data_IF_740157490717
#
_entry.id   IF_740157490717
#
_cell.length_a   1.000
_cell.length_b   1.000
_cell.length_c   1.000
_cell.angle_alpha   90.00
_cell.angle_beta   90.00
_cell.angle_gamma   90.00
#
_symmetry.space_group_name_H-M   'P 1'
#
loop_
_entity.id
_entity.type
_entity.pdbx_description
1 polymer ?
#
# COMPACT_ATOMS: atom_id res chain seq x y z
N UNK A 1 -52.55 -32.61 -35.15
CA UNK A 1 -52.02 -32.24 -33.99
C UNK A 1 -50.66 -32.12 -33.88
N UNK A 2 -49.89 -30.83 -33.80
CA UNK A 2 -48.34 -31.10 -33.83
C UNK A 2 -48.19 -29.56 -33.14
N UNK A 3 -47.86 -29.53 -31.67
CA UNK A 3 -47.98 -28.73 -30.33
C UNK A 3 -46.08 -28.19 -30.51
N UNK A 4 -45.86 -26.93 -30.93
CA UNK A 4 -44.14 -26.70 -30.89
C UNK A 4 -44.48 -26.18 -29.51
N UNK A 5 -43.42 -26.66 -28.77
CA UNK A 5 -43.08 -26.30 -27.16
C UNK A 5 -42.19 -25.36 -27.57
N UNK A 6 -42.27 -24.06 -27.50
CA UNK A 6 -41.17 -22.63 -27.18
C UNK A 6 -40.31 -22.67 -26.16
N UNK A 7 -39.07 -23.54 -25.93
CA UNK A 7 -39.09 -23.31 -24.71
C UNK A 7 -37.91 -21.78 -24.24
N UNK A 8 -38.49 -21.45 -23.70
CA UNK A 8 -37.58 -20.06 -23.43
C UNK A 8 -36.23 -20.13 -22.28
N UNK A 9 -35.41 -19.71 -23.22
CA UNK A 9 -34.07 -19.91 -22.41
C UNK A 9 -34.04 -18.39 -21.59
N UNK A 10 -34.41 -18.79 -20.49
CA UNK A 10 -33.43 -17.19 -19.52
C UNK A 10 -31.87 -17.26 -19.53
N UNK A 11 -31.29 -16.74 -20.39
CA UNK A 11 -29.91 -16.44 -20.41
C UNK A 11 -30.03 -15.45 -18.86
N UNK A 12 -29.41 -16.25 -17.95
CA UNK A 12 -29.59 -15.32 -16.75
C UNK A 12 -27.98 -14.75 -17.03
N UNK A 13 -27.71 -13.67 -17.34
CA UNK A 13 -26.58 -12.33 -17.13
C UNK A 13 -26.09 -12.53 -15.73
N UNK A 14 -25.84 -13.29 -15.01
CA UNK A 14 -24.73 -13.23 -13.91
C UNK A 14 -23.95 -12.16 -14.93
N UNK A 15 -23.84 -10.71 -14.71
CA UNK A 15 -23.41 -9.54 -14.38
C UNK A 15 -22.21 -9.74 -13.27
N UNK A 16 -21.30 -10.55 -13.28
CA UNK A 16 -19.86 -10.69 -12.97
C UNK A 16 -19.25 -9.13 -13.49
N UNK A 17 -19.24 -8.35 -12.66
CA UNK A 17 -19.15 -6.99 -12.49
C UNK A 17 -17.58 -6.80 -12.90
N UNK A 18 -17.21 -6.63 -13.76
CA UNK A 18 -15.67 -6.65 -14.13
C UNK A 18 -14.69 -6.62 -13.01
N UNK A 19 -13.27 -7.27 -12.98
CA UNK A 19 -12.86 -6.42 -11.93
C UNK A 19 -12.52 -4.61 -11.94
N UNK A 20 -12.23 -3.87 -11.21
CA UNK A 20 -12.10 -2.42 -11.29
C UNK A 20 -10.58 -2.24 -11.76
N UNK A 21 -9.95 -3.35 -11.07
CA UNK A 21 -7.90 -3.40 -11.05
C UNK A 21 -7.84 -5.02 -11.88
N UNK A 22 -6.90 -4.51 -12.98
CA UNK A 22 -6.01 -5.80 -13.41
C UNK A 22 -4.80 -6.39 -12.24
N UNK A 23 -4.87 -7.66 -12.12
CA UNK A 23 -2.80 -7.89 -11.21
C UNK A 23 -2.10 -8.53 -12.11
N UNK A 24 -1.22 -8.32 -12.04
CA UNK A 24 -0.28 -9.52 -13.30
C UNK A 24 0.48 -9.97 -12.42
N UNK A 25 1.46 -10.91 -12.12
CA UNK A 25 2.65 -11.38 -11.91
C UNK A 25 3.15 -11.44 -12.75
N UNK A 26 4.57 -11.05 -13.08
CA UNK A 26 5.91 -10.81 -13.73
C UNK A 26 7.18 -10.30 -13.43
N UNK A 27 8.08 -10.63 -14.15
CA UNK A 27 9.12 -10.74 -13.87
C UNK A 27 10.25 -9.44 -14.75
N UNK A 28 10.66 -8.72 -14.32
CA UNK A 28 10.82 -7.44 -14.56
C UNK A 28 12.22 -7.83 -15.01
N UNK A 29 12.86 -7.41 -16.55
CA UNK A 29 13.84 -7.63 -17.21
C UNK A 29 14.57 -6.58 -16.62
N UNK A 30 15.77 -6.31 -16.13
CA UNK A 30 16.80 -5.34 -15.63
C UNK A 30 18.14 -5.55 -15.86
N UNK A 31 18.48 -4.21 -15.71
CA UNK A 31 20.23 -3.95 -16.39
C UNK A 31 20.83 -3.66 -14.97
N UNK A 32 21.19 -4.46 -14.07
CA UNK A 32 22.24 -3.82 -12.64
C UNK A 32 23.50 -3.74 -12.96
N UNK A 33 24.42 -3.02 -12.79
CA UNK A 33 25.85 -3.65 -12.95
C UNK A 33 26.54 -4.03 -14.44
N UNK A 34 25.70 -3.19 -15.21
CA UNK A 34 26.26 -4.01 -16.30
C UNK A 34 25.57 -5.31 -17.06
N UNK A 35 25.04 -5.81 -15.90
CA UNK A 35 24.28 -7.41 -16.33
C UNK A 35 23.29 -7.71 -16.45
N UNK A 36 22.57 -8.46 -17.44
CA UNK A 36 20.99 -8.34 -17.51
C UNK A 36 20.58 -9.33 -16.19
N UNK A 37 19.31 -8.97 -15.35
CA UNK A 37 19.02 -9.99 -14.14
C UNK A 37 17.46 -9.78 -14.48
N UNK A 38 16.88 -10.13 -13.50
CA UNK A 38 15.60 -10.09 -13.48
C UNK A 38 15.19 -9.79 -11.76
N UNK A 39 13.98 -9.21 -11.52
CA UNK A 39 13.17 -9.02 -10.62
C UNK A 39 11.88 -9.31 -10.40
N UNK A 40 11.61 -10.32 -9.20
CA UNK A 40 10.17 -10.38 -9.51
C UNK A 40 9.22 -9.34 -9.17
N UNK A 41 8.41 -9.48 -9.52
CA UNK A 41 7.20 -8.16 -9.33
C UNK A 41 5.88 -8.50 -9.79
N UNK A 42 4.98 -7.75 -8.83
CA UNK A 42 3.38 -7.89 -9.04
C UNK A 42 3.44 -6.24 -9.07
N UNK A 43 2.43 -6.12 -10.56
CA UNK A 43 1.79 -4.80 -11.15
C UNK A 43 0.13 -5.26 -10.82
N UNK A 44 -0.41 -4.14 -9.93
CA UNK A 44 -1.74 -3.74 -9.95
C UNK A 44 -1.88 -2.35 -10.54
N UNK A 45 -3.36 -2.45 -11.59
CA UNK A 45 -3.34 -1.22 -12.47
C UNK A 45 -4.77 -1.37 -12.55
N UNK A 46 -5.17 -0.09 -12.86
CA UNK A 46 -6.80 0.09 -12.99
C UNK A 46 -6.97 -0.58 -14.38
N UNK A 47 -8.44 -1.65 -14.54
CA UNK A 47 -8.96 -2.06 -15.61
C UNK A 47 -9.18 -1.16 -17.24
N UNK A 48 -9.69 -0.36 -16.63
CA UNK A 48 -9.68 0.61 -17.67
C UNK A 48 -8.96 1.80 -17.45
N UNK A 49 -9.24 2.58 -18.80
CA UNK A 49 -7.90 3.66 -18.89
C UNK A 49 -6.78 3.77 -19.69
N UNK A 50 -5.77 4.92 -19.73
CA UNK A 50 -5.36 4.88 -20.52
C UNK A 50 -3.37 5.00 -20.06
N UNK A 51 -2.59 5.48 -20.37
CA UNK A 51 -1.48 5.47 -19.61
C UNK A 51 -1.31 6.10 -17.97
N UNK A 52 -0.76 5.43 -17.06
CA UNK A 52 -0.99 5.47 -15.54
C UNK A 52 0.49 5.91 -15.05
N UNK A 53 0.38 6.81 -14.23
CA UNK A 53 1.69 6.80 -13.67
C UNK A 53 2.27 5.53 -12.24
N UNK A 54 3.30 5.99 -12.18
CA UNK A 54 4.05 4.88 -11.41
C UNK A 54 3.78 4.58 -10.01
N UNK A 55 3.40 3.88 -9.14
CA UNK A 55 3.69 4.31 -7.98
C UNK A 55 4.51 2.76 -7.59
N UNK A 56 6.07 2.74 -7.56
CA UNK A 56 7.25 1.64 -7.05
C UNK A 56 7.12 1.69 -5.82
N UNK A 57 6.64 0.44 -5.61
CA UNK A 57 6.74 -0.55 -4.20
C UNK A 57 7.31 -1.32 -3.34
N UNK A 58 8.23 -1.34 -2.75
CA UNK A 58 9.30 -1.89 -2.64
C UNK A 58 9.24 -2.52 -0.48
N UNK A 59 9.32 -3.57 -0.47
CA UNK A 59 9.41 -4.11 0.98
C UNK A 59 11.05 -4.01 1.70
N UNK A 60 10.90 -4.25 3.15
CA UNK A 60 12.32 -4.22 3.87
C UNK A 60 13.14 -5.47 3.22
N UNK A 61 14.41 -5.36 4.29
CA UNK A 61 14.92 -6.44 3.98
C UNK A 61 14.57 -7.79 4.69
N UNK A 62 14.94 -8.82 4.76
CA UNK A 62 14.23 -10.09 5.60
C UNK A 62 15.75 -10.87 5.77
N UNK A 63 15.84 -11.43 6.62
CA UNK A 63 16.65 -13.19 6.92
C UNK A 63 16.41 -14.11 6.20
N UNK A 64 15.33 -14.46 5.96
CA UNK A 64 15.01 -15.33 4.81
C UNK A 64 14.66 -14.81 3.51
N UNK A 65 15.51 -14.17 2.58
CA UNK A 65 15.48 -13.44 1.50
C UNK A 65 13.92 -14.56 0.71
N UNK A 66 14.52 -15.53 0.55
CA UNK A 66 13.90 -16.53 -0.55
C UNK A 66 12.27 -16.81 0.02
N UNK A 67 11.88 -16.78 0.87
CA UNK A 67 10.24 -16.25 1.76
C UNK A 67 9.94 -15.06 1.21
N UNK A 68 10.51 -13.67 0.59
CA UNK A 68 9.95 -12.45 0.51
C UNK A 68 9.24 -12.47 -0.90
N UNK A 69 8.34 -12.68 -1.13
CA UNK A 69 7.55 -12.37 -2.56
C UNK A 69 6.96 -11.32 -2.79
N UNK A 70 6.72 -10.64 -4.45
CA UNK A 70 6.12 -9.42 -4.42
C UNK A 70 4.90 -8.88 -3.84
N UNK A 71 4.10 -10.29 -3.75
CA UNK A 71 2.56 -10.59 -3.36
C UNK A 71 2.33 -9.83 -1.98
N UNK A 72 3.43 -10.04 -0.67
CA UNK A 72 3.28 -9.85 0.51
C UNK A 72 3.31 -7.96 0.72
N UNK A 73 2.90 -7.21 -0.59
CA UNK A 73 2.64 -5.76 -0.36
C UNK A 73 1.53 -5.53 -1.67
N UNK A 74 0.79 -6.38 -1.70
CA UNK A 74 -0.25 -6.01 -2.63
C UNK A 74 -1.55 -5.40 -2.34
N UNK A 75 -1.69 -5.97 -0.98
CA UNK A 75 -2.91 -4.61 -0.40
C UNK A 75 -2.09 -3.27 -0.70
N UNK A 76 -0.86 -3.08 -0.65
CA UNK A 76 -1.02 -1.21 -0.83
C UNK A 76 -0.90 -1.53 -2.72
N UNK A 77 -0.38 -2.52 -3.29
CA UNK A 77 -0.42 -2.09 -4.28
C UNK A 77 -1.64 -2.37 -5.38
N UNK A 78 -2.88 -3.32 -4.64
CA UNK A 78 -4.32 -2.65 -4.85
C UNK A 78 -4.37 -1.42 -4.61
N UNK A 79 -4.55 -0.99 -3.31
CA UNK A 79 -4.80 0.32 -2.81
C UNK A 79 -4.38 1.37 -3.54
N UNK A 80 -3.67 1.58 -4.44
CA UNK A 80 -2.74 2.56 -5.30
C UNK A 80 -3.63 2.06 -6.75
N UNK A 81 -3.43 1.39 -6.97
CA UNK A 81 -4.23 1.13 -8.48
C UNK A 81 -5.28 1.60 -8.02
N UNK A 82 -6.39 1.29 -7.09
CA UNK A 82 -7.93 1.88 -6.87
C UNK A 82 -7.81 3.73 -7.19
N UNK A 83 -6.81 4.16 -7.41
CA UNK A 83 -6.38 5.72 -6.97
C UNK A 83 -6.15 5.93 -8.28
N UNK A 84 -5.72 5.27 -9.30
CA UNK A 84 -5.55 5.25 -10.59
C UNK A 84 -4.02 5.23 -11.25
N UNK A 85 -3.40 4.32 -10.10
CA UNK A 85 -1.63 4.59 -10.58
C UNK A 85 -1.60 2.87 -11.06
N UNK A 86 -0.45 2.93 -11.72
CA UNK A 86 0.29 1.29 -12.34
C UNK A 86 1.12 0.84 -10.38
N UNK A 87 0.47 0.47 -10.21
CA UNK A 87 1.32 0.23 -8.68
C UNK A 87 2.03 -1.21 -9.38
N UNK A 88 3.71 -1.04 -8.68
CA UNK A 88 4.44 -2.49 -9.10
C UNK A 88 5.10 -2.52 -7.68
N UNK A 89 4.87 -3.68 -7.15
CA UNK A 89 5.74 -4.11 -6.06
C UNK A 89 6.67 -5.04 -6.16
N UNK A 90 8.00 -4.37 -5.93
CA UNK A 90 9.37 -5.29 -6.94
C UNK A 90 9.28 -5.96 -5.30
N UNK A 91 10.88 -6.77 -5.75
CA UNK A 91 11.76 -7.69 -5.04
C UNK A 91 12.81 -7.54 -5.35
N UNK A 92 13.53 -7.37 -4.13
CA UNK A 92 14.97 -7.02 -4.08
C UNK A 92 15.74 -8.20 -5.17
N UNK A 93 17.01 -7.66 -6.05
CA UNK A 93 17.74 -9.01 -6.29
C UNK A 93 18.49 -9.43 -5.31
N UNK A 94 18.23 -10.98 -5.62
CA UNK A 94 18.67 -11.82 -4.80
C UNK A 94 17.51 -12.87 -3.56
N UNK A 95 16.29 -11.53 -3.84
CA UNK A 95 15.05 -11.98 -2.61
C UNK A 95 13.95 -12.90 -3.71
N UNK A 96 13.43 -13.94 -2.81
CA UNK A 96 12.45 -14.39 -3.54
C UNK A 96 12.61 -15.10 -4.95
N UNK A 97 12.04 -14.23 -6.29
CA UNK A 97 12.26 -15.42 -7.38
C UNK A 97 12.73 -14.22 -8.02
N UNK A 98 13.45 -13.25 -7.94
CA UNK A 98 14.54 -12.55 -8.46
C UNK A 98 15.65 -13.20 -8.88
N UNK A 99 16.64 -12.89 -9.83
CA UNK A 99 17.64 -13.23 -10.09
C UNK A 99 18.80 -12.27 -9.09
N UNK A 100 20.43 -12.25 -9.05
CA UNK A 100 21.62 -11.78 -8.74
C UNK A 100 21.48 -12.51 -7.53
N UNK A 101 22.25 -11.42 -6.46
CA UNK A 101 22.95 -11.87 -4.98
C UNK A 101 22.24 -10.69 -4.18
N UNK A 102 22.02 -11.15 -3.03
CA UNK A 102 21.66 -10.44 -1.57
C UNK A 102 22.44 -9.53 -1.47
N UNK A 103 22.08 -8.16 -1.40
CA UNK A 103 23.12 -7.04 -1.06
C UNK A 103 23.12 -6.16 0.45
N UNK A 104 23.86 -7.20 1.17
CA UNK A 104 23.15 -6.76 2.87
C UNK A 104 24.68 -6.42 3.33
N UNK A 105 25.33 -5.49 2.44
CA UNK A 105 26.96 -5.12 2.70
C UNK A 105 26.74 -3.47 3.70
N UNK A 106 25.98 -3.63 4.61
CA UNK A 106 26.20 -2.57 5.66
C UNK A 106 27.28 -2.09 6.63
N UNK A 107 28.01 -2.83 6.73
CA UNK A 107 29.16 -2.65 7.38
C UNK A 107 28.99 -3.37 8.90
N UNK A 108 29.54 -2.72 9.58
CA UNK A 108 29.09 -3.09 11.67
C UNK A 108 28.61 -2.04 12.26
N UNK A 109 28.45 -2.63 13.56
CA UNK A 109 27.94 -1.60 14.51
C UNK A 109 28.99 -0.02 14.46
N UNK A 110 30.43 -0.30 15.14
CA UNK A 110 31.70 0.61 14.92
C UNK A 110 32.07 0.81 13.91
N UNK A 111 31.57 0.36 12.48
CA UNK A 111 32.29 0.44 11.74
C UNK A 111 31.37 0.39 10.16
N UNK A 112 30.40 1.41 10.65
CA UNK A 112 29.32 1.14 9.42
C UNK A 112 29.66 1.97 7.95
N UNK A 113 28.71 0.92 6.72
CA UNK A 113 28.55 0.96 5.52
C UNK A 113 27.43 1.34 5.07
N UNK A 114 26.83 2.31 5.53
CA UNK A 114 25.72 2.31 5.40
C UNK A 114 25.24 3.13 3.72
N UNK A 115 26.26 3.71 3.14
CA UNK A 115 26.27 4.11 1.97
C UNK A 115 25.98 3.26 0.86
N UNK A 116 27.48 2.03 1.07
CA UNK A 116 27.17 0.81 0.04
C UNK A 116 25.85 0.30 0.01
N UNK A 117 25.56 0.04 1.43
CA UNK A 117 24.08 -0.98 1.44
C UNK A 117 23.21 -0.02 0.70
N UNK A 118 22.54 1.48 1.18
CA UNK A 118 21.56 2.19 0.13
C UNK A 118 21.88 2.25 -1.26
N UNK A 119 23.24 2.37 -1.54
CA UNK A 119 23.50 2.71 -3.05
C UNK A 119 22.90 1.23 -4.02
N UNK A 120 23.45 0.03 -3.45
CA UNK A 120 23.01 -0.92 -4.21
C UNK A 120 21.51 -0.99 -4.14
N UNK A 121 20.72 -0.86 -3.33
CA UNK A 121 19.51 -0.83 -3.31
C UNK A 121 18.65 0.09 -4.15
N UNK A 122 19.25 1.63 -4.05
CA UNK A 122 18.19 2.63 -4.97
C UNK A 122 18.79 2.00 -6.55
N UNK A 123 19.87 1.34 -6.44
CA UNK A 123 20.28 0.87 -8.28
C UNK A 123 19.36 -0.27 -8.63
N UNK A 124 18.98 -1.33 -7.47
CA UNK A 124 17.95 -1.76 -7.68
C UNK A 124 16.90 -1.40 -8.47
N UNK A 125 16.32 -0.35 -7.55
CA UNK A 125 15.12 0.67 -7.67
C UNK A 125 15.30 1.32 -8.49
N UNK A 126 16.29 1.56 -9.14
CA UNK A 126 16.44 2.80 -10.62
C UNK A 126 16.22 1.75 -11.89
N UNK A 127 16.73 0.34 -11.27
CA UNK A 127 16.63 -0.58 -12.77
C UNK A 127 14.93 -0.63 -13.06
N UNK A 128 14.93 -1.50 -12.05
CA UNK A 128 13.00 -1.95 -11.89
C UNK A 128 12.08 -0.62 -12.44
N UNK A 129 12.90 0.26 -11.97
CA UNK A 129 11.80 1.81 -12.80
C UNK A 129 12.21 2.04 -14.28
N UNK A 130 13.49 1.70 -14.83
CA UNK A 130 14.11 2.19 -16.42
C UNK A 130 12.48 0.74 -16.27
N UNK A 131 13.03 -0.39 -16.54
CA UNK A 131 12.10 -1.25 -16.93
C UNK A 131 10.69 -0.76 -17.31
N UNK A 132 10.20 -0.62 -15.87
CA UNK A 132 8.05 -0.26 -15.90
C UNK A 132 8.33 0.67 -16.81
N UNK A 133 9.24 1.80 -17.47
CA UNK A 133 9.22 3.14 -17.99
C UNK A 133 8.79 2.65 -19.55
N UNK A 134 9.16 1.10 -19.70
CA UNK A 134 9.28 0.64 -21.18
C UNK A 134 7.96 0.33 -21.70
N UNK A 135 6.32 0.46 -20.78
CA UNK A 135 5.69 -0.16 -20.71
C UNK A 135 4.37 0.41 -21.33
N UNK A 136 4.03 -0.14 -22.26
CA UNK A 136 3.02 1.22 -23.39
C UNK A 136 1.85 1.66 -22.49
N UNK A 137 1.14 0.84 -21.49
CA UNK A 137 0.24 1.64 -20.47
C UNK A 137 1.41 2.20 -19.37
N UNK A 138 1.94 2.75 -19.52
CA UNK A 138 3.16 3.59 -18.57
C UNK A 138 3.02 5.29 -18.71
N UNK A 139 2.84 6.38 -18.08
CA UNK A 139 3.07 7.25 -18.10
C UNK A 139 4.13 7.89 -17.28
N UNK A 140 4.96 8.40 -18.15
CA UNK A 140 6.76 8.27 -17.41
C UNK A 140 7.02 9.48 -16.72
N UNK A 141 6.05 10.86 -16.08
CA UNK A 141 6.01 11.61 -15.85
C UNK A 141 5.98 12.02 -14.63
N UNK A 142 5.34 11.03 -14.23
CA UNK A 142 4.77 10.87 -12.52
C UNK A 142 4.98 9.52 -12.00
N UNK A 143 6.16 9.66 -10.90
CA UNK A 143 6.72 8.22 -10.33
C UNK A 143 6.41 8.53 -9.01
N UNK A 144 5.99 7.88 -7.80
CA UNK A 144 5.90 7.92 -6.08
C UNK A 144 6.77 6.41 -6.41
N UNK A 145 7.62 6.80 -5.15
CA UNK A 145 8.06 5.73 -4.27
C UNK A 145 7.42 5.84 -3.13
N UNK A 146 7.51 4.07 -2.65
CA UNK A 146 6.34 3.40 -1.26
C UNK A 146 7.26 2.27 -0.93
N UNK A 147 8.31 3.13 0.34
CA UNK A 147 9.02 1.74 0.89
C UNK A 147 8.79 1.42 2.28
N UNK A 148 8.78 0.67 2.37
CA UNK A 148 8.61 -0.03 3.92
C UNK A 148 9.90 -0.55 4.45
N UNK A 149 10.26 -0.12 5.66
CA UNK A 149 11.87 -0.49 6.46
C UNK A 149 12.94 0.21 5.51
N UNK A 150 13.77 -1.04 5.51
CA UNK A 150 14.90 -0.71 4.17
C UNK A 150 13.95 0.15 3.03
N UNK A 151 12.65 -0.68 2.80
CA UNK A 151 12.33 0.12 0.96
C UNK A 151 12.19 1.71 1.32
N UNK A 152 11.67 1.85 2.82
CA UNK A 152 11.16 3.51 2.94
C UNK A 152 12.71 4.13 3.12
N UNK A 153 13.57 3.82 3.08
CA UNK A 153 15.05 5.04 3.03
C UNK A 153 15.89 5.02 1.73
N UNK A 154 15.36 3.47 1.25
CA UNK A 154 16.34 3.58 -0.29
C UNK A 154 15.33 4.49 -1.12
N UNK A 155 13.77 4.48 -0.97
CA UNK A 155 13.54 5.38 -1.82
C UNK A 155 13.90 6.80 -1.78
N UNK A 156 14.36 7.42 -0.47
CA UNK A 156 14.82 8.96 -0.17
C UNK A 156 16.00 8.66 -0.90
N UNK A 157 17.12 7.60 -0.93
CA UNK A 157 17.99 7.23 -1.93
C UNK A 157 17.59 7.83 -3.11
N UNK A 158 16.73 6.58 -3.60
CA UNK A 158 16.42 7.11 -4.79
C UNK A 158 15.96 8.87 -5.33
N UNK A 159 14.86 9.00 -4.11
CA UNK A 159 15.06 10.55 -4.65
C UNK A 159 15.67 11.23 -4.90
N UNK A 160 16.73 10.84 -4.44
CA UNK A 160 18.15 12.14 -4.36
C UNK A 160 18.95 12.22 -5.26
N UNK A 161 18.85 11.11 -6.62
CA UNK A 161 19.70 10.39 -7.43
C UNK A 161 19.21 11.82 -8.79
N UNK A 162 19.70 12.95 -9.25
CA UNK A 162 19.47 13.54 -10.11
C UNK A 162 18.96 13.48 -11.54
N UNK A 163 19.06 11.66 -12.06
CA UNK A 163 18.87 11.51 -13.10
C UNK A 163 17.64 10.20 -13.18
N UNK A 164 17.63 10.24 -11.70
CA UNK A 164 16.20 8.75 -11.29
C UNK A 164 15.26 9.77 -10.64
N UNK A 165 14.49 11.23 -11.21
CA UNK A 165 13.98 11.99 -10.36
C UNK A 165 12.75 10.91 -9.88
N UNK A 166 12.11 10.99 -8.53
CA UNK A 166 10.51 10.44 -7.93
C UNK A 166 10.21 11.74 -8.03
N UNK A 167 8.69 11.74 -8.13
CA UNK A 167 7.60 12.96 -7.91
C UNK A 167 7.73 13.11 -6.09
N UNK A 168 7.68 12.32 -5.97
CA UNK A 168 7.34 11.92 -4.44
C UNK A 168 7.47 10.70 -3.46
N UNK A 169 7.71 10.75 -2.54
CA UNK A 169 8.08 9.26 -1.68
C UNK A 169 6.78 9.47 -0.34
N UNK A 170 6.65 8.44 -0.50
CA UNK A 170 6.18 7.65 1.17
C UNK A 170 6.48 6.55 1.84
N UNK A 171 7.33 7.02 2.75
CA UNK A 171 8.26 6.47 3.54
C UNK A 171 7.69 5.90 4.86
N UNK A 172 7.13 4.23 4.85
CA UNK A 172 6.62 3.51 6.01
C UNK A 172 7.25 3.14 7.18
N UNK A 173 7.95 3.38 8.26
CA UNK A 173 8.86 3.07 9.12
C UNK A 173 10.12 2.73 8.49
N UNK A 174 10.27 3.82 7.84
CA UNK A 174 11.87 3.53 6.91
C UNK A 174 12.95 3.41 8.07
N UNK A 175 13.78 2.66 7.76
CA UNK A 175 15.43 3.00 7.81
C UNK A 175 16.42 2.41 7.82
N UNK A 176 17.33 2.00 8.32
CA UNK A 176 18.53 0.43 8.31
C UNK A 176 19.11 1.03 9.94
N UNK A 177 18.52 -0.48 10.13
CA UNK A 177 19.24 -0.68 11.60
C UNK A 177 20.27 -2.19 11.46
N UNK A 178 20.84 -2.57 12.81
CA UNK A 178 21.94 -3.25 12.86
C UNK A 178 21.92 -4.10 14.03
N UNK A 179 20.62 -4.10 14.29
CA UNK A 179 20.64 -4.85 16.06
C UNK A 179 20.33 -5.89 15.47
N UNK A 180 20.57 -6.89 16.60
CA UNK A 180 20.15 -8.30 15.86
C UNK A 180 18.98 -8.65 16.53
N UNK A 181 17.70 -8.13 17.20
CA UNK A 181 16.22 -8.46 18.12
C UNK A 181 15.62 -7.07 17.77
N UNK A 182 14.53 -7.47 17.65
CA UNK A 182 14.06 -6.42 17.88
C UNK A 182 13.54 -5.65 19.56
N UNK A 183 13.30 -4.63 19.54
CA UNK A 183 12.56 -4.13 21.26
C UNK A 183 14.63 -4.17 22.12
N UNK A 184 15.65 -4.69 21.32
CA UNK A 184 16.50 -4.76 21.92
C UNK A 184 17.88 -3.86 21.32
N UNK A 185 18.31 -2.27 21.46
CA UNK A 185 18.98 -1.70 20.75
C UNK A 185 20.16 -2.06 21.47
N UNK A 186 21.43 -2.57 20.54
CA UNK A 186 22.90 -2.28 20.47
C UNK A 186 23.36 -1.15 21.13
N UNK A 187 23.90 -0.59 21.94
CA UNK A 187 24.39 0.62 22.78
C UNK A 187 25.50 0.96 21.44
N UNK A 188 26.11 -0.11 21.16
CA UNK A 188 27.47 -0.18 20.11
C UNK A 188 27.58 0.45 18.73
N UNK A 189 26.11 0.52 18.28
CA UNK A 189 25.36 0.72 17.16
C UNK A 189 25.27 2.21 16.91
N UNK A 190 25.80 3.03 17.76
CA UNK A 190 25.56 4.49 17.94
C UNK A 190 26.35 4.63 16.87
N UNK A 191 27.52 4.61 16.22
CA UNK A 191 27.79 4.93 15.01
C UNK A 191 27.26 4.44 13.90
N UNK A 192 26.78 3.65 13.71
CA UNK A 192 25.89 3.27 12.50
C UNK A 192 24.42 4.00 12.39
N UNK A 193 24.09 4.15 13.91
CA UNK A 193 22.48 5.17 13.75
C UNK A 193 23.45 7.07 13.15
N UNK A 194 24.37 7.17 13.36
CA UNK A 194 25.10 8.42 13.50
C UNK A 194 25.32 8.51 11.82
N UNK A 195 25.84 7.13 10.96
CA UNK A 195 25.87 7.14 9.60
C UNK A 195 24.68 7.51 8.74
N UNK A 196 23.83 6.73 9.37
CA UNK A 196 22.45 6.30 9.13
C UNK A 196 21.74 7.84 8.49
N UNK A 197 21.53 8.60 9.96
CA UNK A 197 21.27 10.29 10.07
C UNK A 197 21.87 10.90 8.82
N UNK A 198 23.51 10.89 8.96
CA UNK A 198 24.19 11.52 7.73
C UNK A 198 23.49 11.24 6.45
N UNK A 199 23.40 9.91 5.86
CA UNK A 199 23.28 9.48 4.34
C UNK A 199 21.72 9.92 4.50
N UNK A 200 21.08 10.23 5.26
CA UNK A 200 19.08 10.61 5.29
C UNK A 200 19.44 12.10 5.23
N UNK A 201 20.09 12.56 6.09
CA UNK A 201 20.19 14.33 5.91
C UNK A 201 20.83 14.76 4.49
N UNK A 202 21.99 13.68 3.59
CA UNK A 202 22.23 14.01 2.31
C UNK A 202 21.28 13.84 1.12
N UNK A 203 20.34 12.98 1.28
CA UNK A 203 18.99 13.27 0.85
C UNK A 203 17.78 14.30 0.60
N UNK A 204 17.97 14.81 1.87
CA UNK A 204 16.73 15.88 1.69
C UNK A 204 17.35 16.86 0.84
N UNK A 205 19.15 17.26 0.37
CA UNK A 205 18.88 17.96 -0.47
C UNK A 205 18.24 17.94 -2.56
N UNK A 206 17.76 16.91 -2.62
CA UNK A 206 16.56 16.53 -3.36
C UNK A 206 15.39 17.49 -3.57
N UNK A 207 15.19 17.88 -2.24
CA UNK A 207 13.69 18.29 -1.95
C UNK A 207 12.12 17.96 -2.67
N UNK A 208 12.76 16.63 -2.97
CA UNK A 208 11.53 15.94 -3.43
C UNK A 208 10.09 15.84 -1.81
N UNK A 209 9.01 15.76 -2.37
CA UNK A 209 7.95 16.09 -1.13
C UNK A 209 7.78 14.64 -0.77
N UNK A 210 7.72 14.43 0.64
CA UNK A 210 7.99 13.09 1.40
C UNK A 210 6.56 13.10 2.19
N UNK A 211 6.37 11.96 2.33
CA UNK A 211 5.58 11.06 3.77
C UNK A 211 6.00 10.33 4.34
N UNK A 212 6.08 10.56 5.74
CA UNK A 212 7.12 9.75 6.76
C UNK A 212 6.23 9.16 7.86
N UNK A 213 5.64 7.59 8.24
CA UNK A 213 4.92 7.53 8.87
C UNK A 213 5.26 6.59 9.66
N UNK A 214 5.48 6.73 10.79
CA UNK A 214 6.09 5.52 11.86
C UNK A 214 5.18 5.34 13.39
N UNK A 215 4.99 4.13 14.21
CA UNK A 215 4.75 4.46 15.15
C UNK A 215 5.64 4.29 16.20
N UNK A 216 4.70 4.71 17.55
CA UNK A 216 5.46 4.85 18.69
C UNK A 216 6.11 3.37 19.44
N UNK A 217 5.46 2.70 19.25
CA UNK A 217 6.38 1.13 19.67
C UNK A 217 6.85 -0.03 18.41
N UNK A 218 7.37 0.98 16.99
CA UNK A 218 8.17 0.41 16.46
C UNK A 218 9.44 -0.44 17.16
N UNK A 219 9.76 -1.49 17.09
CA UNK A 219 10.79 -2.18 17.36
C UNK A 219 12.69 -1.71 17.08
N UNK A 220 12.58 -1.39 16.08
CA UNK A 220 13.61 -0.90 15.36
C UNK A 220 13.74 0.23 15.28
N UNK A 221 12.63 1.47 15.16
CA UNK A 221 12.59 2.56 14.39
C UNK A 221 12.29 3.66 15.99
N UNK A 222 12.58 3.78 16.90
CA UNK A 222 11.95 4.04 17.77
C UNK A 222 12.21 5.46 17.93
N UNK A 223 11.56 6.31 18.50
CA UNK A 223 11.36 7.85 18.10
C UNK A 223 12.21 9.18 18.00
N UNK A 224 13.14 8.49 19.09
CA UNK A 224 14.48 9.09 19.07
C UNK A 224 15.50 8.91 17.85
N UNK A 225 15.37 8.40 17.16
CA UNK A 225 16.10 8.12 16.37
C UNK A 225 15.46 8.70 15.06
N UNK A 226 14.12 8.11 14.38
CA UNK A 226 13.59 8.66 13.62
C UNK A 226 13.49 10.47 13.77
N UNK A 227 13.42 10.89 14.89
CA UNK A 227 13.40 12.53 15.49
C UNK A 227 14.66 12.67 14.74
N UNK A 228 15.98 12.66 14.81
CA UNK A 228 17.36 12.70 14.38
C UNK A 228 17.20 12.62 13.01
N UNK A 229 16.56 11.42 12.43
CA UNK A 229 16.66 11.07 10.72
C UNK A 229 15.95 12.36 10.48
N UNK A 230 14.29 12.44 10.33
CA UNK A 230 13.37 13.79 10.08
C UNK A 230 14.32 15.01 10.38
N UNK A 231 15.18 15.35 11.42
CA UNK A 231 15.66 17.02 11.43
C UNK A 231 16.79 16.51 10.83
N UNK A 232 17.75 15.53 10.69
CA UNK A 232 18.51 15.64 9.40
C UNK A 232 18.36 15.98 7.78
N UNK A 233 17.35 15.09 7.53
CA UNK A 233 16.18 15.33 6.86
C UNK A 233 15.96 16.85 6.13
N UNK A 234 15.50 17.31 6.63
CA UNK A 234 15.02 18.70 6.86
C UNK A 234 16.27 19.64 6.71
N UNK A 235 17.18 19.83 7.60
CA UNK A 235 18.15 20.32 8.14
C UNK A 235 18.97 20.48 6.18
N UNK A 236 19.34 19.20 5.70
CA UNK A 236 19.69 19.15 4.54
C UNK A 236 18.85 19.65 3.50
N UNK A 237 17.70 20.10 3.23
CA UNK A 237 16.88 20.99 2.35
C UNK A 237 15.28 20.12 2.21
N UNK A 238 15.29 19.17 2.89
CA UNK A 238 14.34 17.89 2.44
C UNK A 238 12.78 18.53 2.76
N UNK A 239 12.00 17.99 2.12
CA UNK A 239 10.43 18.41 2.70
C UNK A 239 9.71 17.15 3.10
N UNK A 240 9.28 16.87 4.16
CA UNK A 240 8.73 15.59 5.10
C UNK A 240 7.92 15.87 5.87
N UNK A 241 6.70 15.95 5.36
CA UNK A 241 5.30 15.18 6.16
C UNK A 241 5.21 14.26 7.25
N UNK A 242 4.98 14.85 8.36
CA UNK A 242 5.54 13.65 9.34
C UNK A 242 4.31 13.02 10.19
N UNK A 243 4.22 11.98 10.62
CA UNK A 243 3.23 11.47 11.35
C UNK A 243 3.58 10.40 12.13
N UNK A 244 3.86 10.43 13.57
CA UNK A 244 3.93 9.23 14.76
C UNK A 244 2.71 9.35 15.02
N UNK A 245 2.33 7.74 14.69
CA UNK A 245 1.30 7.06 15.28
C UNK A 245 1.36 6.71 16.59
N UNK A 246 0.14 6.36 17.09
CA UNK A 246 0.10 5.53 18.60
C UNK A 246 0.51 4.23 18.72
N UNK A 247 0.75 3.35 19.32
CA UNK A 247 1.17 2.22 19.24
C UNK A 247 0.71 1.64 18.16
N UNK A 248 1.01 0.77 17.45
CA UNK A 248 -0.17 -0.10 16.64
C UNK A 248 0.64 -1.51 17.11
N UNK A 249 -0.78 -2.41 17.17
CA UNK A 249 -0.83 -3.43 17.92
C UNK A 249 0.55 -3.77 18.45
N UNK A 250 1.19 -4.93 18.59
CA UNK A 250 2.24 -5.47 19.15
C UNK A 250 3.57 -4.54 18.82
N UNK A 251 3.78 -4.54 17.28
CA UNK A 251 5.12 -4.43 16.70
C UNK A 251 4.57 -3.31 15.66
N UNK A 252 4.81 -1.95 15.90
CA UNK A 252 4.83 -0.85 15.34
C UNK A 252 5.24 -0.59 13.91
N UNK A 253 6.05 -1.92 13.71
CA UNK A 253 7.34 -1.80 12.04
C UNK A 253 5.96 -2.09 11.66
N UNK A 254 4.79 -2.95 11.57
CA UNK A 254 3.64 -3.64 10.68
C UNK A 254 2.51 -2.66 10.07
N UNK A 255 3.30 -0.91 9.82
CA UNK A 255 1.90 -0.34 8.96
C UNK A 255 1.78 -0.20 7.83
N UNK A 256 2.82 -0.88 7.28
CA UNK A 256 2.43 -0.98 5.65
C UNK A 256 1.33 -2.68 5.66
N UNK A 257 1.06 -3.27 6.44
CA UNK A 257 -0.44 -4.21 6.25
C UNK A 257 -1.43 -3.35 6.48
N UNK A 258 -2.98 -4.36 5.98
CA UNK A 258 -4.04 -3.82 5.48
C UNK A 258 -4.55 -3.36 6.83
N UNK A 259 -4.28 -4.14 8.35
CA UNK A 259 -4.98 -3.37 9.48
C UNK A 259 -4.60 -2.18 9.70
N UNK A 260 -3.36 -1.27 9.45
CA UNK A 260 -3.40 -0.38 9.63
C UNK A 260 -3.80 0.64 8.99
N UNK A 261 -4.79 0.54 7.86
CA UNK A 261 -5.39 1.56 6.83
C UNK A 261 -5.81 2.41 7.02
N UNK A 262 -7.01 2.38 8.79
CA UNK A 262 -7.57 3.09 8.88
C UNK A 262 -6.70 4.81 9.60
N UNK A 263 -5.64 3.85 9.84
CA UNK A 263 -4.37 5.06 10.46
C UNK A 263 -3.73 5.89 9.11
N UNK A 264 -3.25 4.87 7.90
CA UNK A 264 -2.31 5.42 7.13
C UNK A 264 -2.79 5.69 6.12
N UNK A 265 -3.97 5.36 5.49
CA UNK A 265 -4.94 6.25 4.23
C UNK A 265 -5.00 7.05 4.64
N UNK A 266 -6.10 7.39 5.63
CA UNK A 266 -5.86 9.38 5.28
C UNK A 266 -5.19 9.80 4.95
N UNK A 267 -3.87 9.72 5.50
CA UNK A 267 -2.51 10.63 5.62
C UNK A 267 -2.04 10.36 4.33
N UNK A 268 -2.07 9.10 3.78
CA UNK A 268 -1.65 9.39 2.32
C UNK A 268 -2.37 9.88 1.38
N UNK A 269 -3.72 9.63 1.63
CA UNK A 269 -4.31 10.75 0.89
C UNK A 269 -4.30 11.95 0.80
N UNK A 270 -4.18 12.52 1.95
CA UNK A 270 -3.95 13.82 2.16
C UNK A 270 -2.50 14.29 1.81
N UNK A 271 -1.46 13.50 1.51
CA UNK A 271 -0.70 14.03 1.05
C UNK A 271 -0.44 13.75 -0.57
N UNK A 272 -0.82 12.57 -1.05
CA UNK A 272 -0.77 12.68 -2.33
C UNK A 272 -2.11 14.08 -2.83
N UNK A 273 -3.06 14.42 -2.29
CA UNK A 273 -4.19 15.05 -2.70
C UNK A 273 -3.19 17.13 -2.73
N UNK A 274 -2.66 17.23 -1.55
CA UNK A 274 -1.78 18.33 -1.25
C UNK A 274 -0.56 18.21 -2.59
N UNK A 275 -0.27 17.31 -2.91
CA UNK A 275 0.87 17.14 -4.31
C UNK A 275 0.06 16.81 -5.66
N UNK A 276 -1.02 17.46 -5.83
CA UNK A 276 -1.64 17.32 -6.78
C UNK A 276 -1.47 15.70 -7.52
N UNK A 277 -1.37 14.73 -7.36
CA UNK A 277 -1.17 13.19 -7.50
C UNK A 277 -2.31 12.54 -7.17
N UNK A 278 -2.68 11.92 -8.16
CA UNK A 278 -4.02 10.49 -7.63
C UNK A 278 -3.64 10.00 -6.39
N UNK A 279 -5.19 10.42 -6.04
CA UNK A 279 -5.38 10.01 -4.34
C UNK A 279 -6.61 9.55 -4.38
N UNK A 280 -7.36 9.01 -3.46
CA UNK A 280 -8.77 8.32 -3.13
C UNK A 280 -9.51 9.64 -2.69
N UNK A 281 -10.35 9.98 -4.19
CA UNK A 281 -11.92 10.95 -3.74
C UNK A 281 -12.39 10.46 -2.61
N UNK A 282 -12.86 11.41 -2.22
CA UNK A 282 -13.77 12.10 -1.44
C UNK A 282 -15.10 11.31 -1.62
N UNK A 283 -15.57 10.40 -0.18
CA UNK A 283 -16.76 9.69 0.29
C UNK A 283 -18.01 10.53 0.04
N UNK A 284 -18.09 10.94 -0.43
CA UNK A 284 -19.71 12.11 -1.29
C UNK A 284 -20.30 11.33 -1.48
N UNK A 285 -20.43 10.05 -2.28
CA UNK A 285 -21.00 9.04 -2.61
C UNK A 285 -21.97 8.56 -1.39
N UNK A 286 -21.04 8.38 -0.35
CA UNK A 286 -21.70 8.01 0.70
C UNK A 286 -22.71 8.56 2.18
N UNK A 287 -22.74 9.67 1.47
CA UNK A 287 -23.42 10.78 2.42
C UNK A 287 -24.74 10.66 2.23
N UNK A 288 -25.34 10.09 1.45
CA UNK A 288 -27.33 9.60 1.66
C UNK A 288 -26.96 8.48 2.49
N UNK A 289 -26.29 7.29 2.53
CA UNK A 289 -26.11 6.39 3.76
C UNK A 289 -25.77 6.89 4.91
N UNK A 290 -25.01 7.50 5.32
CA UNK A 290 -24.56 7.59 6.37
C UNK A 290 -25.56 8.73 6.75
N UNK A 291 -26.29 9.55 6.14
CA UNK A 291 -27.46 10.24 7.17
C UNK A 291 -28.65 9.69 7.46
N UNK A 292 -28.86 8.02 6.89
CA UNK A 292 -30.01 7.52 7.56
C UNK A 292 -29.09 6.42 8.73
N UNK A 293 -27.87 6.64 8.99
CA UNK A 293 -27.20 5.50 9.86
C UNK A 293 -27.49 5.85 11.22
N UNK A 294 -27.65 5.27 12.39
CA UNK A 294 -26.94 6.10 14.21
C UNK A 294 -25.75 5.96 14.01
N UNK A 295 -25.52 6.33 14.91
CA UNK A 295 -23.69 6.61 15.80
C UNK A 295 -23.05 5.34 15.10
N UNK A 296 -23.19 4.69 15.58
CA UNK A 296 -22.46 3.44 15.26
C UNK A 296 -22.43 3.27 14.32
N UNK A 297 -23.51 3.09 13.05
CA UNK A 297 -23.48 2.79 11.64
C UNK A 297 -22.75 3.41 10.94
N UNK A 298 -22.21 5.06 11.59
CA UNK A 298 -21.79 6.18 10.63
C UNK A 298 -20.78 5.86 11.01
N UNK A 299 -19.54 5.27 12.11
CA UNK A 299 -18.56 5.08 12.57
C UNK A 299 -18.14 3.90 12.00
N UNK A 300 -18.81 2.51 12.09
CA UNK A 300 -18.49 1.54 11.36
C UNK A 300 -18.63 1.93 9.53
N UNK A 301 -19.70 3.09 8.88
CA UNK A 301 -19.03 3.04 7.58
C UNK A 301 -17.88 3.68 7.50
N UNK A 302 -17.51 4.93 8.47
CA UNK A 302 -16.48 5.60 8.27
C UNK A 302 -15.06 4.67 8.11
N UNK A 303 -14.96 3.49 8.87
CA UNK A 303 -14.04 2.61 9.36
C UNK A 303 -13.76 2.04 7.90
N UNK A 304 -14.70 1.16 7.57
CA UNK A 304 -14.79 0.90 5.76
C UNK A 304 -14.56 1.80 5.23
N UNK A 305 -14.54 3.11 4.55
CA UNK A 305 -14.16 3.70 3.73
C UNK A 305 -12.69 4.13 3.94
N UNK A 306 -12.23 3.98 5.23
CA UNK A 306 -10.75 3.90 5.06
C UNK A 306 -9.57 3.12 5.22
N UNK A 307 -10.45 1.40 5.18
CA UNK A 307 -10.12 0.50 4.87
C UNK A 307 -9.38 -0.03 4.00
N UNK A 308 -8.00 -1.19 3.70
CA UNK A 308 -7.80 -1.11 1.82
C UNK A 308 -8.60 -1.97 1.08
N UNK A 309 -8.51 -1.76 0.11
CA UNK A 309 -9.53 -2.50 -0.78
C UNK A 309 -9.80 -3.78 -1.20
N UNK A 310 -10.29 -4.24 -1.98
CA UNK A 310 -11.03 -5.23 -2.58
C UNK A 310 -11.61 -5.86 -1.06
N UNK A 311 -12.64 -5.20 -0.57
CA UNK A 311 -13.86 -4.50 0.31
C UNK A 311 -15.65 -4.68 -0.40
N UNK A 312 -16.14 -5.42 0.94
CA UNK A 312 -17.62 -5.22 0.34
C UNK A 312 -18.06 -4.85 2.20
N UNK A 313 -19.05 -4.21 1.77
CA UNK A 313 -20.28 -3.78 3.05
C UNK A 313 -21.63 -3.93 2.57
N UNK A 314 -22.25 -4.75 3.50
CA UNK A 314 -23.48 -5.66 4.29
C UNK A 314 -24.23 -5.14 4.79
N UNK A 315 -25.56 -4.81 4.55
CA UNK A 315 -26.57 -4.48 5.79
C UNK A 315 -27.26 -5.71 6.07
N UNK A 316 -27.94 -5.85 7.25
CA UNK A 316 -28.59 -6.50 7.87
C UNK A 316 -30.75 -5.98 8.00
N UNK A 317 -31.03 -7.08 7.27
CA UNK A 317 -32.99 -6.90 7.35
C UNK A 317 -33.30 -6.47 9.06
N UNK A 318 -33.98 -5.55 9.13
CA UNK A 318 -34.55 -5.35 10.82
C UNK A 318 -33.48 -4.88 11.66
N UNK A 319 -32.23 -4.75 11.36
CA UNK A 319 -31.34 -4.71 12.64
C UNK A 319 -30.58 -3.43 12.55
N UNK A 320 -30.38 -2.82 11.55
CA UNK A 320 -29.73 -1.92 10.60
C UNK A 320 -28.17 -2.02 11.14
N UNK A 321 -27.71 -2.61 10.97
CA UNK A 321 -26.55 -3.07 11.06
C UNK A 321 -25.21 -3.04 9.91
N UNK A 322 -24.45 -2.65 9.91
CA UNK A 322 -23.61 -2.73 8.87
C UNK A 322 -22.26 -3.55 9.18
N UNK A 323 -22.24 -4.49 8.23
CA UNK A 323 -20.87 -5.32 8.04
C UNK A 323 -20.16 -5.65 6.95
N UNK A 324 -19.08 -5.31 7.20
CA UNK A 324 -17.89 -5.94 6.01
C UNK A 324 -16.85 -6.84 6.29
N UNK A 325 -16.28 -7.06 5.00
CA UNK A 325 -15.01 -7.38 4.85
C UNK A 325 -13.87 -7.17 3.82
N UNK A 326 -12.72 -6.73 4.39
CA UNK A 326 -11.95 -6.31 3.40
C UNK A 326 -10.59 -6.99 3.14
N UNK A 327 -9.60 -6.10 2.26
CA UNK A 327 -8.06 -7.07 2.04
C UNK A 327 -8.14 -8.36 1.32
N UNK A 328 -9.36 -8.41 0.57
CA UNK A 328 -9.93 -9.77 0.36
C UNK A 328 -9.22 -10.48 -1.19
N UNK A 329 -8.46 -9.42 -2.13
CA UNK A 329 -8.17 -9.48 -2.97
C UNK A 329 -8.68 -10.04 -4.78
N UNK A 330 -10.04 -10.06 -4.25
CA UNK A 330 -11.29 -10.16 -5.34
C UNK A 330 -12.23 -9.45 -4.61
N UNK A 331 -12.90 -8.74 -5.32
CA UNK A 331 -14.45 -8.43 -5.17
C UNK A 331 -15.20 -9.84 -4.70
N UNK A 332 -15.42 -10.69 -5.31
CA UNK A 332 -16.38 -11.28 -5.56
C UNK A 332 -16.30 -12.25 -3.72
N UNK A 333 -15.32 -12.68 -3.60
CA UNK A 333 -14.44 -12.86 -1.65
C UNK A 333 -14.66 -11.59 -1.14
N UNK A 334 -15.25 -10.74 -1.07
CA UNK A 334 -15.41 -9.78 -0.35
C UNK A 334 -17.16 -9.65 -0.30
N UNK A 335 -17.53 -9.53 -1.14
CA UNK A 335 -19.00 -10.39 -0.96
C UNK A 335 -19.41 -11.05 -0.19
N UNK A 336 -18.94 -11.99 -0.74
CA UNK A 336 -19.20 -13.48 0.29
C UNK A 336 -18.92 -13.46 1.59
N UNK A 337 -17.54 -12.79 2.19
CA UNK A 337 -17.03 -12.85 3.70
C UNK A 337 -18.04 -11.63 3.79
N UNK A 338 -18.44 -10.56 3.15
CA UNK A 338 -19.11 -9.71 4.18
C UNK A 338 -20.56 -9.69 4.49
N UNK A 339 -20.97 -11.18 4.04
CA UNK A 339 -22.55 -11.52 3.49
C UNK A 339 -22.65 -12.45 4.65
N UNK A 340 -21.15 -13.21 4.78
CA UNK A 340 -21.47 -14.80 5.74
C UNK A 340 -20.99 -13.72 6.96
N UNK A 341 -19.97 -12.88 7.37
CA UNK A 341 -20.01 -11.72 8.42
C UNK A 341 -21.44 -11.38 9.15
N UNK A 342 -22.18 -10.58 8.13
CA UNK A 342 -23.51 -10.08 8.52
C UNK A 342 -24.53 -11.35 9.13
N UNK A 343 -24.83 -12.45 8.47
CA UNK A 343 -25.33 -13.82 8.55
C UNK A 343 -25.37 -14.05 9.80
N UNK A 344 -23.82 -14.41 10.01
CA UNK A 344 -23.58 -15.02 10.92
C UNK A 344 -23.68 -13.72 12.25
N UNK A 345 -23.73 -12.88 12.34
CA UNK A 345 -23.90 -11.64 13.32
C UNK A 345 -25.14 -11.35 13.51
N UNK A 346 -25.74 -11.41 12.75
CA UNK A 346 -27.53 -10.54 12.86
C UNK A 346 -28.50 -12.08 12.84
N UNK A 347 -28.17 -12.76 12.78
CA UNK A 347 -29.09 -14.56 11.86
C UNK A 347 -30.26 -14.02 11.22
N UNK A 348 -29.89 -12.74 10.57
CA UNK A 348 -31.19 -12.03 9.35
C UNK A 348 -30.83 -12.52 7.77
N UNK A 349 -31.49 -12.28 6.66
CA UNK A 349 -31.44 -11.66 5.59
C UNK A 349 -30.47 -11.05 5.57
N UNK A 350 -29.28 -10.76 4.37
CA UNK A 350 -28.28 -9.91 4.11
C UNK A 350 -28.00 -9.63 2.49
N UNK A 351 -27.64 -8.32 2.74
CA UNK A 351 -27.71 -7.64 1.34
C UNK A 351 -26.10 -6.67 1.05
N UNK A 352 -25.51 -6.50 0.08
CA UNK A 352 -24.63 -6.12 -0.36
C UNK A 352 -25.23 -4.28 -0.38
N UNK A 353 -24.37 -3.59 -0.04
CA UNK A 353 -25.00 -2.63 -0.42
C UNK A 353 -23.50 -1.67 -0.99
N UNK A 354 -22.50 -1.84 -0.61
CA UNK A 354 -21.21 -1.37 -1.52
C UNK A 354 -20.01 -2.18 -1.27
N UNK A 355 -19.25 -1.81 -2.77
CA UNK A 355 -18.27 -2.84 -3.20
C UNK A 355 -17.13 -1.47 -3.38
N UNK A 356 -16.21 -1.69 -3.11
CA UNK A 356 -14.46 -0.80 -2.99
C UNK A 356 -15.52 0.78 -2.19
N UNK A 357 -15.40 1.40 -2.91
CA UNK A 357 -15.78 2.59 -3.19
C UNK A 357 -17.24 3.17 -3.64
N UNK A 358 -17.58 2.28 -4.52
CA UNK A 358 -19.26 2.52 -4.80
C UNK A 358 -19.89 2.13 -4.34
N UNK A 359 -20.65 2.87 -3.97
CA UNK A 359 -22.14 2.18 -3.29
C UNK A 359 -23.89 2.34 -3.90
N UNK A 360 -23.86 0.79 -4.24
CA UNK A 360 -24.58 0.23 -4.74
C UNK A 360 -26.06 0.82 -5.34
N UNK A 361 -26.86 0.45 -6.33
CA UNK A 361 -28.18 1.54 -6.46
C UNK A 361 -28.85 0.56 -5.58
N UNK A 362 -28.81 -0.93 -4.79
CA UNK A 362 -29.87 -1.26 -4.63
C UNK A 362 -29.41 -1.09 -2.85
N UNK A 363 -29.27 -0.45 -2.32
CA UNK A 363 -28.47 0.25 -0.95
C UNK A 363 -29.90 0.61 -0.69
N UNK A 364 -30.36 1.53 -0.84
CA UNK A 364 -32.12 2.02 -0.56
C UNK A 364 -33.27 0.69 -0.14
N UNK A 365 -33.54 0.24 -1.52
CA UNK A 365 -34.30 -1.01 -1.54
C UNK A 365 -34.08 -2.01 0.07
N UNK A 366 -32.99 -2.18 0.42
CA UNK A 366 -32.62 -3.41 1.31
C UNK A 366 -31.97 -2.40 2.65
N UNK A 367 -32.42 -0.89 2.98
CA UNK A 367 -32.40 -0.05 3.81
C UNK A 367 -33.93 -0.14 4.46
N UNK A 368 -34.72 0.33 2.93
CA UNK A 368 -36.47 0.19 3.03
C UNK A 368 -36.67 -0.56 3.90
N UNK A 369 -36.63 -2.55 3.25
CA UNK A 369 -36.61 -3.67 4.10
C UNK A 369 -36.60 -3.42 5.50
N UNK A 370 -35.87 -2.34 6.23
CA UNK A 370 -35.88 -2.66 7.77
C UNK A 370 -36.58 -2.45 8.60
N UNK A 371 -38.36 -2.10 7.98
CA UNK A 371 -38.62 -1.88 8.84
C UNK A 371 -38.68 -0.51 9.42
N UNK A 372 -40.00 0.51 10.28
CA UNK A 372 -39.68 1.35 11.43
C UNK A 372 -39.23 0.64 12.23
N UNK A 373 -38.33 2.18 12.94
CA UNK A 373 -37.61 1.54 14.35
C UNK A 373 -38.58 1.44 15.48
#
# INVERSE_FOLDING_TARGET
>A
MAALLAAMILISTNCLADPLVVEEHVTLPVTIDGRAEHLEALIVRPATGGRFPIALIVNGASRHPRSMHADDLANLAHDFAHRGWLAASIVWRGYGHSSGVVQDEAGTCTRPDVARYLDARADDLAAALASLRTRPDVDNTTVLGVGTSVGGVSMLDLAARPDRPLTAVINLSGGLYHDARPFAPNPACGPFETALVRQVSAFGAAAVPTLWIYARNDPWFRPELVERMLQGYRAGGGKADFAMLPPFRKDGHTLYRWEASDLTQPRIDGFLAANHLPAMEDSAVFTPLLAVLNARGREDVQRYLRASTEKALAISANDHGVYWAVNTRSLAKAREKALAHCRTSSGRQCHVIAENRNLLATWRDAYQQQGPR
#
